data_IF_348609678530
#
_entry.id   IF_348609678530
#
_cell.length_a   1.000
_cell.length_b   1.000
_cell.length_c   1.000
_cell.angle_alpha   90.00
_cell.angle_beta   90.00
_cell.angle_gamma   90.00
#
_symmetry.space_group_name_H-M   'P 1'
#
loop_
_entity.id
_entity.type
_entity.pdbx_description
1 polymer ?
#
# COMPACT_ATOMS: atom_id res chain seq x y z
N UNK A 1 -12.15 -12.45 -27.39
CA UNK A 1 -11.31 -11.80 -26.60
C UNK A 1 -11.80 -11.86 -24.99
N UNK A 2 -11.56 -12.54 -23.95
CA UNK A 2 -11.34 -11.98 -22.69
C UNK A 2 -10.82 -11.25 -22.13
N UNK A 3 -12.13 -9.84 -21.40
CA UNK A 3 -11.44 -8.51 -20.98
C UNK A 3 -10.98 -9.69 -19.04
N UNK A 4 -9.87 -8.37 -18.37
CA UNK A 4 -9.34 -9.09 -17.46
C UNK A 4 -9.60 -7.74 -16.78
N UNK A 5 -9.53 -7.87 -15.55
CA UNK A 5 -10.10 -6.77 -13.61
C UNK A 5 -9.37 -7.32 -12.89
N UNK A 6 -8.99 -6.28 -12.70
CA UNK A 6 -8.44 -5.95 -11.10
C UNK A 6 -8.80 -5.11 -10.10
N UNK A 7 -8.96 -4.91 -8.95
CA UNK A 7 -8.63 -3.96 -7.68
C UNK A 7 -8.07 -3.49 -7.03
N UNK A 8 -8.01 -2.46 -6.93
CA UNK A 8 -6.86 -1.56 -6.20
C UNK A 8 -7.39 -0.80 -5.10
N UNK A 9 -6.93 -1.23 -3.58
CA UNK A 9 -7.72 -1.14 -2.00
C UNK A 9 -6.64 -0.52 -1.82
N UNK A 10 -6.49 0.69 -0.98
CA UNK A 10 -6.49 1.52 0.14
C UNK A 10 -6.54 1.29 1.27
N UNK A 11 -6.39 1.12 2.43
CA UNK A 11 -7.34 0.93 3.65
C UNK A 11 -6.77 2.36 4.31
N UNK A 12 -7.68 2.76 4.96
CA UNK A 12 -7.96 3.45 6.22
C UNK A 12 -6.53 2.80 7.50
N UNK A 13 -6.40 3.34 8.21
CA UNK A 13 -5.27 2.39 9.39
C UNK A 13 -5.40 3.92 10.57
N UNK A 14 -5.50 3.21 11.86
CA UNK A 14 -5.09 4.01 12.85
C UNK A 14 -4.51 3.11 13.53
N UNK A 15 -2.92 4.03 14.07
CA UNK A 15 -2.23 3.27 15.03
C UNK A 15 -1.89 3.72 16.40
N UNK A 16 -2.63 3.22 17.64
CA UNK A 16 -2.06 3.98 18.99
C UNK A 16 -1.05 4.38 18.93
N UNK A 17 -0.88 6.15 19.33
CA UNK A 17 0.14 6.49 19.63
C UNK A 17 1.10 7.01 18.72
N UNK A 18 0.60 6.89 17.49
CA UNK A 18 1.46 7.27 16.07
C UNK A 18 0.37 9.01 15.50
N UNK A 19 1.85 9.42 15.20
CA UNK A 19 1.78 10.70 14.66
C UNK A 19 1.48 10.62 13.14
N UNK A 20 0.70 11.81 12.95
CA UNK A 20 0.57 11.40 11.13
C UNK A 20 2.21 11.14 10.55
N UNK A 21 2.85 11.99 10.76
CA UNK A 21 4.00 11.95 10.67
C UNK A 21 5.66 10.43 10.63
N UNK A 22 4.81 9.89 11.56
CA UNK A 22 4.96 8.60 11.89
C UNK A 22 4.38 7.31 11.02
N UNK A 23 2.75 7.70 10.40
CA UNK A 23 2.09 6.66 9.62
C UNK A 23 3.01 6.00 8.70
N UNK A 24 3.39 6.45 8.05
CA UNK A 24 4.24 6.21 6.78
C UNK A 24 4.81 4.55 7.43
N UNK A 25 5.81 5.23 8.38
CA UNK A 25 6.74 4.03 9.01
C UNK A 25 5.72 3.26 9.36
N UNK A 26 4.97 3.23 10.19
CA UNK A 26 3.83 2.52 11.14
C UNK A 26 3.03 1.34 9.89
N UNK A 27 2.99 1.82 9.09
CA UNK A 27 2.09 1.09 7.64
C UNK A 27 3.02 0.14 6.73
N UNK A 28 4.16 0.97 6.80
CA UNK A 28 5.48 -0.18 6.02
C UNK A 28 5.82 -1.39 7.28
N UNK A 29 5.50 -0.96 8.16
CA UNK A 29 6.18 -2.02 9.61
C UNK A 29 5.12 -3.26 9.21
N UNK A 30 3.66 -2.77 9.40
CA UNK A 30 2.42 -2.93 9.18
C UNK A 30 2.65 -4.19 7.73
N UNK A 31 2.78 -3.79 6.43
CA UNK A 31 3.07 -4.87 5.04
C UNK A 31 4.43 -5.76 5.41
N UNK A 32 5.23 -5.14 6.10
CA UNK A 32 5.98 -5.97 6.98
C UNK A 32 5.96 -7.14 7.92
N UNK A 33 4.86 -7.19 8.37
CA UNK A 33 4.50 -7.81 9.25
C UNK A 33 3.91 -9.09 8.54
N UNK A 34 3.80 -9.29 7.22
CA UNK A 34 3.16 -10.43 6.12
C UNK A 34 3.98 -11.70 7.00
N UNK A 35 3.43 -12.71 7.35
CA UNK A 35 4.37 -14.23 7.77
C UNK A 35 4.41 -14.93 6.90
N UNK A 36 4.31 -14.59 5.51
CA UNK A 36 4.38 -15.31 4.28
C UNK A 36 5.72 -15.40 3.19
N UNK A 37 6.25 -16.19 2.60
CA UNK A 37 7.26 -15.62 1.71
C UNK A 37 6.36 -15.12 0.28
N UNK A 38 6.83 -13.99 0.38
CA UNK A 38 6.20 -13.26 -0.96
C UNK A 38 7.09 -13.98 -2.05
N UNK A 39 6.65 -13.83 -3.27
CA UNK A 39 7.43 -14.24 -4.28
C UNK A 39 8.63 -13.80 -4.65
N UNK A 40 8.32 -12.29 -4.80
CA UNK A 40 9.02 -11.02 -4.80
C UNK A 40 9.01 -9.99 -4.74
N UNK A 41 9.49 -8.97 -5.31
CA UNK A 41 9.35 -7.54 -5.35
C UNK A 41 8.85 -6.89 -7.02
N UNK A 42 7.70 -5.60 -6.58
CA UNK A 42 7.18 -5.01 -7.88
C UNK A 42 8.16 -5.28 -8.65
N UNK A 43 8.21 -5.10 -10.15
CA UNK A 43 9.08 -4.76 -10.81
C UNK A 43 9.02 -3.47 -11.70
N UNK A 44 9.28 -1.85 -11.11
CA UNK A 44 9.25 -0.93 -11.75
C UNK A 44 9.91 -0.36 -12.79
N UNK A 45 11.11 -1.31 -13.30
CA UNK A 45 11.58 -1.17 -14.27
C UNK A 45 10.67 -0.34 -15.84
N UNK A 46 9.81 -0.62 -16.04
CA UNK A 46 8.81 -0.20 -17.39
C UNK A 46 7.84 1.02 -16.69
N UNK A 47 7.83 1.53 -15.64
CA UNK A 47 6.81 2.57 -15.27
C UNK A 47 7.70 4.03 -14.88
N UNK A 48 7.03 4.84 -15.30
CA UNK A 48 7.41 6.31 -15.25
C UNK A 48 6.67 7.47 -15.14
N UNK A 49 6.07 7.83 -13.81
CA UNK A 49 5.02 8.55 -13.69
C UNK A 49 5.26 9.47 -14.71
N UNK A 50 6.01 10.41 -14.78
CA UNK A 50 6.63 11.30 -15.60
C UNK A 50 6.60 11.17 -17.59
N UNK A 51 6.42 9.98 -17.93
CA UNK A 51 5.87 9.78 -18.94
C UNK A 51 4.42 9.34 -19.81
N UNK A 52 4.00 10.41 -20.05
CA UNK A 52 2.94 10.38 -20.23
C UNK A 52 2.49 9.33 -21.38
N UNK A 53 1.43 8.98 -21.74
CA UNK A 53 1.16 7.89 -22.73
C UNK A 53 0.55 8.61 -24.37
N UNK A 54 0.31 9.93 -24.08
CA UNK A 54 0.56 11.34 -25.57
C UNK A 54 1.95 10.88 -25.78
N UNK A 55 2.69 10.74 -25.22
CA UNK A 55 4.12 10.58 -25.98
C UNK A 55 4.98 11.81 -25.55
N UNK A 56 4.63 12.27 -24.39
CA UNK A 56 5.18 13.44 -23.86
C UNK A 56 6.45 13.39 -22.21
N UNK A 57 6.92 13.79 -21.76
CA UNK A 57 7.88 13.66 -20.98
C UNK A 57 7.68 15.17 -19.88
N UNK A 58 7.12 14.94 -18.74
CA UNK A 58 7.20 15.66 -17.79
C UNK A 58 8.20 15.97 -16.84
N UNK A 59 8.77 17.45 -16.34
CA UNK A 59 9.79 17.65 -15.73
C UNK A 59 9.86 17.36 -14.53
N UNK A 60 8.55 18.00 -13.84
CA UNK A 60 8.22 17.88 -12.17
C UNK A 60 6.61 17.64 -12.53
N UNK A 61 6.24 17.28 -11.45
CA UNK A 61 4.97 16.91 -11.00
C UNK A 61 4.10 17.74 -10.04
N UNK A 62 3.18 18.08 -10.04
CA UNK A 62 2.44 18.76 -9.13
C UNK A 62 2.03 18.34 -7.47
N UNK A 63 2.76 18.93 -6.85
CA UNK A 63 2.46 18.26 -4.81
C UNK A 63 1.76 19.20 -4.54
N UNK A 64 1.06 18.53 -3.39
CA UNK A 64 0.13 19.37 -2.33
C UNK A 64 1.22 20.15 -1.54
N UNK A 65 1.28 21.31 -1.26
CA UNK A 65 2.46 22.10 -0.24
C UNK A 65 2.20 21.60 0.92
N UNK A 66 1.11 21.21 1.46
CA UNK A 66 0.75 20.30 3.01
C UNK A 66 1.37 18.83 2.92
N UNK A 67 1.31 18.25 1.90
CA UNK A 67 2.18 16.74 1.71
C UNK A 67 3.35 17.06 1.61
N UNK A 68 4.22 18.05 0.65
CA UNK A 68 5.37 18.41 0.90
C UNK A 68 6.03 18.21 1.99
N UNK A 69 5.65 19.47 3.06
CA UNK A 69 5.83 19.83 4.16
C UNK A 69 5.90 18.62 4.87
N UNK A 70 4.62 17.46 5.24
CA UNK A 70 4.80 16.56 6.00
C UNK A 70 5.71 15.16 5.40
N UNK A 71 5.81 15.15 4.08
CA UNK A 71 7.03 14.15 3.59
C UNK A 71 8.18 14.49 3.71
N UNK A 72 8.62 16.17 3.89
CA UNK A 72 10.21 16.66 4.32
C UNK A 72 10.26 16.18 5.70
N UNK A 73 9.12 16.22 6.72
CA UNK A 73 9.29 15.95 8.29
C UNK A 73 9.58 14.69 8.34
N UNK A 74 8.48 13.92 7.76
CA UNK A 74 8.46 12.21 7.64
C UNK A 74 10.05 11.84 7.13
N UNK A 75 10.47 12.23 6.39
CA UNK A 75 12.13 11.67 5.98
C UNK A 75 13.02 12.38 6.85
N UNK A 76 13.06 13.72 7.29
CA UNK A 76 14.10 13.84 8.46
C UNK A 76 13.99 13.21 9.21
N UNK A 77 12.94 12.48 10.34
CA UNK A 77 12.47 11.66 11.32
C UNK A 77 12.85 10.10 11.04
N UNK A 78 12.45 10.01 9.80
CA UNK A 78 12.79 8.44 9.07
C UNK A 78 13.16 8.37 7.51
N UNK A 79 14.41 8.68 7.16
CA UNK A 79 14.59 8.79 6.10
C UNK A 79 14.35 6.90 5.01
N UNK A 80 14.15 6.18 5.27
CA UNK A 80 13.62 4.80 4.90
C UNK A 80 11.87 4.84 5.18
N UNK A 81 11.36 5.86 5.33
CA UNK A 81 9.78 5.68 5.26
C UNK A 81 8.76 5.59 3.99
N UNK A 82 9.56 6.01 3.21
CA UNK A 82 8.70 5.71 1.55
C UNK A 82 9.60 5.02 1.30
N UNK A 83 10.74 4.23 1.69
CA UNK A 83 11.27 3.08 1.10
C UNK A 83 10.27 1.95 0.11
N UNK A 84 10.56 1.90 -0.77
CA UNK A 84 9.49 0.57 -1.39
C UNK A 84 9.35 -0.55 -0.86
N UNK A 85 8.08 -1.07 0.19
CA UNK A 85 7.73 -2.14 0.62
C UNK A 85 6.26 -2.85 0.02
N UNK A 86 7.27 -4.04 -1.14
CA UNK A 86 5.88 -4.18 -2.00
C UNK A 86 6.02 -5.69 -2.22
N UNK A 87 5.11 -6.34 -1.86
CA UNK A 87 5.49 -7.52 -1.96
C UNK A 87 4.17 -8.11 -2.90
N UNK A 88 4.71 -8.87 -4.42
CA UNK A 88 4.30 -9.80 -4.62
C UNK A 88 3.83 -11.30 -4.07
N UNK A 89 2.48 -11.61 -3.70
CA UNK A 89 2.15 -12.84 -3.38
C UNK A 89 1.90 -13.69 -4.13
N UNK A 90 1.67 -15.23 -3.43
CA UNK A 90 1.77 -16.39 -3.82
C UNK A 90 0.12 -16.27 -4.61
N UNK A 91 -0.93 -15.59 -4.20
CA UNK A 91 -1.80 -15.82 -5.05
C UNK A 91 -1.66 -14.53 -6.14
N UNK A 92 -0.84 -13.78 -6.30
CA UNK A 92 -0.78 -13.16 -7.78
C UNK A 92 -1.03 -11.75 -7.78
N UNK A 93 -1.49 -11.52 -6.03
CA UNK A 93 -2.29 -10.14 -5.68
C UNK A 93 -0.83 -9.22 -4.93
N UNK A 94 -0.73 -8.24 -5.30
CA UNK A 94 0.45 -7.12 -4.65
C UNK A 94 0.08 -6.47 -3.37
N UNK A 95 0.95 -6.47 -2.61
CA UNK A 95 0.10 -5.46 -1.20
C UNK A 95 1.41 -5.09 -0.91
N UNK A 96 1.63 -3.80 -0.55
CA UNK A 96 2.45 -2.69 -0.37
C UNK A 96 1.94 -1.15 0.17
N UNK A 97 2.73 -0.64 0.59
CA UNK A 97 2.54 0.51 1.04
C UNK A 97 2.07 1.74 -0.21
N UNK A 98 1.21 2.39 -0.23
CA UNK A 98 1.23 3.53 -1.15
C UNK A 98 1.36 4.77 0.33
N UNK A 99 2.27 5.49 -0.43
CA UNK A 99 1.83 6.57 1.04
C UNK A 99 1.96 6.21 2.62
N UNK A 100 1.17 6.88 3.14
CA UNK A 100 0.44 6.25 4.43
C UNK A 100 -0.82 5.20 4.48
N UNK A 101 -0.64 4.88 3.16
CA UNK A 101 -1.62 3.57 3.50
C UNK A 101 -1.30 2.16 3.16
N UNK A 102 -1.44 1.04 3.92
CA UNK A 102 -1.84 -0.20 3.45
C UNK A 102 -2.52 -0.35 2.38
N UNK A 103 -2.09 -0.41 0.82
CA UNK A 103 -2.53 -0.89 0.03
C UNK A 103 -2.34 -2.75 -0.85
N UNK A 104 -3.12 -3.27 -1.10
CA UNK A 104 -3.88 -4.42 -1.71
C UNK A 104 -4.56 -4.23 -3.27
N UNK A 105 -3.41 -4.97 -4.02
CA UNK A 105 -3.80 -4.93 -5.54
C UNK A 105 -4.48 -6.94 -5.81
N UNK A 106 -5.47 -6.64 -6.24
CA UNK A 106 -6.04 -8.23 -6.69
C UNK A 106 -4.79 -8.60 -7.65
N UNK A 107 -4.70 -10.15 -7.83
CA UNK A 107 -4.14 -10.52 -9.53
C UNK A 107 -4.90 -10.24 -10.85
N UNK A 108 -4.82 -10.20 -11.78
CA UNK A 108 -5.68 -9.92 -12.99
C UNK A 108 -6.84 -10.91 -12.92
N UNK A 109 -8.20 -10.72 -12.92
CA UNK A 109 -8.94 -11.83 -12.45
C UNK A 109 -10.03 -11.97 -13.83
N UNK A 110 -10.31 -13.19 -14.32
CA UNK A 110 -10.90 -13.39 -15.57
C UNK A 110 -12.38 -13.51 -15.36
N UNK A 111 -13.25 -13.38 -14.40
CA UNK A 111 -14.72 -13.45 -13.86
C UNK A 111 -14.88 -12.56 -12.48
N UNK A 112 -16.29 -12.12 -12.34
CA UNK A 112 -16.36 -11.43 -10.91
C UNK A 112 -16.60 -11.65 -9.89
N UNK A 113 -16.42 -13.16 -10.18
CA UNK A 113 -16.58 -14.43 -8.79
C UNK A 113 -14.31 -14.39 -8.36
N UNK A 114 -14.09 -14.44 -9.30
CA UNK A 114 -12.52 -14.03 -8.94
C UNK A 114 -11.83 -12.60 -8.59
N UNK A 115 -12.46 -11.77 -8.98
CA UNK A 115 -12.17 -10.74 -8.57
C UNK A 115 -12.79 -10.66 -7.06
N UNK A 116 -14.05 -10.74 -6.51
CA UNK A 116 -14.50 -10.64 -5.25
C UNK A 116 -14.08 -11.46 -4.25
N UNK A 117 -13.42 -12.98 -4.38
CA UNK A 117 -12.61 -13.63 -3.60
C UNK A 117 -11.25 -13.05 -3.89
N UNK A 118 -10.46 -12.65 -4.57
CA UNK A 118 -9.48 -12.00 -4.61
C UNK A 118 -9.36 -10.64 -3.61
N UNK A 119 -10.40 -10.24 -3.77
CA UNK A 119 -10.90 -8.68 -3.07
C UNK A 119 -10.90 -8.84 -1.49
N UNK A 120 -11.89 -10.27 -1.44
CA UNK A 120 -12.25 -10.46 -0.21
C UNK A 120 -10.78 -11.37 0.20
N UNK A 121 -9.56 -12.23 -0.65
CA UNK A 121 -7.99 -12.33 0.74
C UNK A 121 -7.37 -11.40 0.58
N UNK A 122 -7.82 -10.13 0.09
CA UNK A 122 -7.00 -8.69 0.70
C UNK A 122 -7.36 -8.33 1.53
N UNK A 123 -8.40 -8.35 2.19
CA UNK A 123 -9.32 -7.64 3.60
C UNK A 123 -8.56 -8.60 4.46
N UNK A 124 -8.27 -10.36 4.87
CA UNK A 124 -8.15 -11.06 5.48
C UNK A 124 -6.03 -10.72 5.25
N UNK A 125 -6.05 -10.66 4.10
CA UNK A 125 -4.72 -10.40 4.40
C UNK A 125 -3.61 -8.98 5.26
N UNK A 126 -4.43 -8.10 4.83
CA UNK A 126 -4.44 -6.44 5.13
C UNK A 126 -4.71 -6.58 6.91
N UNK A 127 -5.39 -7.21 7.66
CA UNK A 127 -5.61 -7.92 8.55
C UNK A 127 -5.25 -8.58 9.68
N UNK A 128 -4.80 -9.51 8.97
CA UNK A 128 -3.43 -10.74 9.29
C UNK A 128 -1.80 -9.77 10.00
N UNK A 129 -1.76 -8.65 8.66
CA UNK A 129 -0.75 -7.95 8.77
C UNK A 129 -0.75 -6.58 9.81
N UNK A 130 -2.09 -6.41 9.93
CA UNK A 130 -2.05 -5.47 11.40
C UNK A 130 -2.04 -5.76 12.27
N UNK A 131 -2.77 -6.86 12.80
CA UNK A 131 -2.94 -8.33 13.86
C UNK A 131 -1.28 -8.53 14.39
N UNK A 132 -0.90 -8.53 13.20
CA UNK A 132 0.91 -9.20 13.33
C UNK A 132 1.79 -8.31 14.22
N UNK A 133 1.81 -6.77 13.68
CA UNK A 133 2.53 -5.63 13.91
C UNK A 133 1.33 -5.22 15.19
N UNK A 134 0.51 -5.19 15.54
CA UNK A 134 -0.29 -4.77 16.56
C UNK A 134 0.47 -5.51 17.98
N UNK A 135 0.34 -7.15 17.96
CA UNK A 135 0.83 -8.08 18.06
C UNK A 135 2.73 -7.71 18.55
N UNK A 136 3.23 -7.64 17.84
CA UNK A 136 4.91 -7.27 18.33
C UNK A 136 5.29 -5.63 18.78
N UNK A 137 4.46 -5.27 18.30
CA UNK A 137 4.53 -3.76 18.73
C UNK A 137 4.28 -3.56 20.29
N UNK A 138 3.13 -3.91 20.52
CA UNK A 138 2.19 -3.83 21.69
C UNK A 138 1.51 -2.85 21.91
N UNK A 139 0.77 -2.23 20.46
CA UNK A 139 0.03 -1.05 20.27
C UNK A 139 -1.68 -1.25 19.53
N UNK A 140 -2.28 -0.82 19.97
CA UNK A 140 -3.74 -1.18 19.22
C UNK A 140 -3.66 -0.52 17.93
N UNK A 141 -3.65 -1.72 16.62
CA UNK A 141 -4.23 -1.20 15.48
C UNK A 141 -5.45 -1.64 14.51
N UNK A 142 -6.43 -0.37 13.66
CA UNK A 142 -7.02 -0.84 13.03
C UNK A 142 -7.08 -0.51 11.62
N UNK A 143 -7.73 -1.49 10.93
CA UNK A 143 -7.93 -1.02 9.63
C UNK A 143 -9.42 -0.96 9.05
N UNK A 144 -9.34 -0.47 8.03
CA UNK A 144 -10.63 0.05 7.24
C UNK A 144 -10.80 0.53 5.95
N UNK A 145 -11.97 -0.59 5.50
CA UNK A 145 -12.28 -0.67 4.12
C UNK A 145 -12.77 0.34 3.28
N UNK A 146 -12.73 1.35 3.44
CA UNK A 146 -13.59 2.95 3.18
C UNK A 146 -12.59 3.95 2.30
N UNK A 147 -12.35 4.91 1.99
CA UNK A 147 -12.70 5.90 1.04
C UNK A 147 -12.24 7.22 1.82
N UNK A 148 -12.28 6.99 3.33
CA UNK A 148 -12.27 8.50 4.51
C UNK A 148 -12.37 8.80 5.60
N UNK A 149 -11.80 9.84 6.09
CA UNK A 149 -11.16 9.08 7.73
C UNK A 149 -12.30 10.43 8.73
N UNK A 150 -13.28 10.91 8.05
CA UNK A 150 -14.46 11.54 9.00
C UNK A 150 -15.73 10.44 9.58
#
# INVERSE_FOLDING_TARGET
MGMFFGLETEYGVFVENCTLVDLACAVKAIIESYPYKAFGSWDYSNESPRRDMRGFYVKDLAVDPREEALDRETISRSPDAFEPCNKVLANGGRLYHDHAHPEYSTPECRTLKDLVAHDKAGERIVLMCAKEFSRKAGVMVKVFKNNTDF
#
